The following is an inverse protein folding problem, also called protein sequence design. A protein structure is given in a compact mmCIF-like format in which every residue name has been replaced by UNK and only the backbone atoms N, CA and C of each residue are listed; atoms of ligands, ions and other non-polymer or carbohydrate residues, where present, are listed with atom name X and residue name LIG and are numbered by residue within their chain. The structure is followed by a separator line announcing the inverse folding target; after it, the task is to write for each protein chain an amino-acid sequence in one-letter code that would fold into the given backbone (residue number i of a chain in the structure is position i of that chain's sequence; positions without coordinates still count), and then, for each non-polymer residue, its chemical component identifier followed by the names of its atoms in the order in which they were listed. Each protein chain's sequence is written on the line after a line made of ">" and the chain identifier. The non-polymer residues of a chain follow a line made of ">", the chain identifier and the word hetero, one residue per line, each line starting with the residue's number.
data_IF_057882638150
#
_entry.id   IF_057882638150
#
_cell.length_a   1.000
_cell.length_b   1.000
_cell.length_c   1.000
_cell.angle_alpha   90.00
_cell.angle_beta   90.00
_cell.angle_gamma   90.00
#
_symmetry.space_group_name_H-M   'P 1'
#
loop_
_entity.id
_entity.type
_entity.pdbx_description
1 polymer ?
#
# COMPACT_ATOMS: atom_id res chain seq x y z
N UNK A 1 -18.29 3.36 -2.41
CA UNK A 1 -17.87 1.99 -2.64
C UNK A 1 -18.26 0.77 -1.56
N UNK A 2 -18.50 0.98 -0.27
CA UNK A 2 -18.85 0.07 0.00
C UNK A 2 -17.53 -1.42 0.59
N UNK A 3 -16.77 -1.28 0.47
CA UNK A 3 -15.54 -2.04 0.59
C UNK A 3 -15.38 -2.03 1.94
N UNK A 4 -15.21 -3.36 2.59
CA UNK A 4 -14.72 -4.32 3.38
C UNK A 4 -13.32 -4.88 3.83
N UNK A 5 -12.60 -4.37 4.32
CA UNK A 5 -11.20 -4.91 4.37
C UNK A 5 -10.57 -3.62 3.69
N UNK A 6 -9.43 -3.67 3.09
CA UNK A 6 -8.51 -3.31 2.24
C UNK A 6 -8.47 -2.56 1.02
N UNK A 7 -7.81 -1.21 0.83
CA UNK A 7 -7.74 -0.70 -0.20
C UNK A 7 -7.02 -0.02 -0.39
N UNK A 8 -5.99 0.33 -1.83
CA UNK A 8 -5.27 1.57 -1.95
C UNK A 8 -5.88 2.17 -2.62
N UNK A 9 -5.89 3.27 -2.79
CA UNK A 9 -6.03 5.11 -3.62
C UNK A 9 -4.93 5.62 -3.97
N UNK A 10 -5.05 6.28 -5.19
CA UNK A 10 -4.12 6.93 -5.67
C UNK A 10 -4.80 8.40 -5.80
N UNK A 11 -3.69 9.55 -5.73
CA UNK A 11 -3.94 10.95 -6.02
C UNK A 11 -2.95 11.55 -6.84
N UNK A 12 -3.22 12.56 -7.58
CA UNK A 12 -2.15 13.67 -7.91
C UNK A 12 -2.22 15.05 -7.64
N UNK A 13 -1.17 15.38 -6.68
CA UNK A 13 -1.52 16.88 -6.34
C UNK A 13 -0.38 17.78 -7.02
N UNK A 14 -1.43 18.83 -7.31
CA UNK A 14 -0.31 20.27 -7.82
C UNK A 14 0.60 20.54 -6.96
N UNK A 15 2.08 20.91 -7.06
CA UNK A 15 3.13 21.37 -6.49
C UNK A 15 3.36 22.73 -6.59
N UNK A 16 2.06 23.32 -7.11
CA UNK A 16 1.98 25.07 -6.85
C UNK A 16 0.93 25.46 -6.36
N UNK A 17 -0.50 24.48 -6.02
CA UNK A 17 -1.67 24.19 -5.09
C UNK A 17 -2.17 23.58 -4.33
N UNK A 18 -3.15 23.89 -3.44
CA UNK A 18 -3.49 22.40 -2.99
C UNK A 18 -4.78 21.86 -4.07
N UNK A 19 -4.92 21.91 -5.31
CA UNK A 19 -5.42 20.90 -6.21
C UNK A 19 -4.96 19.65 -6.38
N UNK A 20 -5.74 18.77 -6.10
CA UNK A 20 -5.66 17.17 -6.33
C UNK A 20 -7.04 16.54 -7.14
N UNK A 21 -6.05 15.17 -7.64
CA UNK A 21 -7.23 14.74 -8.70
C UNK A 21 -7.15 13.26 -8.04
N UNK A 22 -8.15 12.01 -7.91
CA UNK A 22 -8.22 11.39 -7.45
C UNK A 22 -7.66 10.39 -8.84
N UNK A 23 -6.91 9.56 -8.60
CA UNK A 23 -6.56 8.67 -10.15
C UNK A 23 -6.91 7.68 -10.26
N UNK A 24 -7.12 6.69 -8.96
CA UNK A 24 -7.82 5.49 -9.51
C UNK A 24 -8.13 4.95 -7.65
N UNK A 25 -8.80 3.94 -7.57
CA UNK A 25 -9.24 3.25 -6.21
C UNK A 25 -9.03 1.72 -6.88
N UNK A 26 -7.89 1.11 -5.84
CA UNK A 26 -7.67 -0.29 -6.10
C UNK A 26 -8.65 -1.01 -4.94
N UNK A 27 -9.93 -1.79 -5.00
CA UNK A 27 -10.72 -2.18 -3.82
C UNK A 27 -10.22 -3.86 -3.43
N UNK A 28 -8.87 -4.08 -2.96
CA UNK A 28 -7.90 -5.05 -3.19
C UNK A 28 -6.86 -4.90 -2.26
N UNK A 29 -6.11 -6.11 -1.74
CA UNK A 29 -4.61 -6.05 -1.59
C UNK A 29 -3.70 -5.59 -2.55
N UNK A 30 -2.66 -5.11 -2.67
CA UNK A 30 -2.15 -4.24 -3.97
C UNK A 30 -0.11 -4.56 -3.16
N UNK A 31 0.09 -4.60 -4.39
CA UNK A 31 1.87 -4.54 -4.51
C UNK A 31 2.20 -3.31 -3.21
N UNK A 32 1.73 -2.28 -3.34
CA UNK A 32 1.96 -1.26 -1.77
C UNK A 32 1.46 -1.06 -0.61
N UNK A 33 0.21 -2.21 -0.53
CA UNK A 33 -0.28 -2.46 0.76
C UNK A 33 0.53 -4.00 1.21
N UNK A 34 1.73 -4.48 0.31
CA UNK A 34 2.68 -5.42 0.85
C UNK A 34 3.80 -4.26 1.45
N UNK A 35 4.37 -3.45 0.80
CA UNK A 35 5.41 -2.63 1.21
C UNK A 35 4.68 -1.86 2.51
N UNK A 36 3.57 -1.39 2.59
CA UNK A 36 2.94 -0.63 3.57
C UNK A 36 2.93 -1.36 4.73
N UNK A 37 2.89 -2.70 4.92
CA UNK A 37 2.86 -3.78 5.94
C UNK A 37 4.37 -3.80 6.21
N UNK A 38 5.42 -3.76 5.25
CA UNK A 38 6.54 -4.10 5.78
C UNK A 38 6.95 -3.02 6.25
N UNK A 39 7.20 -1.68 5.36
CA UNK A 39 7.06 -0.34 6.07
C UNK A 39 6.49 0.12 7.54
N UNK A 40 5.60 -0.61 8.27
CA UNK A 40 5.22 0.02 9.51
C UNK A 40 4.98 -1.47 10.30
N UNK A 41 4.87 -2.41 9.76
CA UNK A 41 5.13 -3.53 10.74
C UNK A 41 3.25 -3.89 10.97
N UNK A 42 2.44 -3.18 10.28
CA UNK A 42 1.04 -3.44 10.36
C UNK A 42 0.87 -4.67 9.42
N UNK A 43 0.26 -5.61 9.85
CA UNK A 43 -0.33 -6.99 8.63
C UNK A 43 -1.37 -6.23 8.19
N UNK A 44 -1.39 -5.43 7.19
CA UNK A 44 -2.83 -4.97 6.03
C UNK A 44 -3.61 -6.77 5.39
N UNK A 45 -2.96 -7.23 4.93
CA UNK A 45 -3.85 -8.53 4.93
C UNK A 45 -3.98 -9.37 5.54
N UNK A 46 -3.58 -9.37 6.99
CA UNK A 46 -4.17 -10.11 8.07
C UNK A 46 -5.33 -9.37 8.86
N UNK A 47 -5.20 -8.46 8.86
CA UNK A 47 -6.11 -7.44 9.26
C UNK A 47 -7.47 -7.33 8.64
N UNK A 48 -7.45 -7.22 7.34
CA UNK A 48 -8.32 -7.01 6.35
C UNK A 48 -9.35 -8.62 6.07
N UNK A 49 -8.50 -9.78 6.06
CA UNK A 49 -8.97 -10.89 6.20
C UNK A 49 -10.15 -10.90 7.86
N UNK A 50 -9.40 -10.54 8.97
CA UNK A 50 -10.59 -10.40 9.97
C UNK A 50 -11.80 -9.48 9.82
N UNK A 51 -11.59 -8.46 9.18
CA UNK A 51 -12.93 -7.55 8.92
C UNK A 51 -13.64 -8.54 7.76
N UNK A 52 -13.48 -8.68 6.87
CA UNK A 52 -13.68 -9.77 6.13
C UNK A 52 -14.93 -10.62 6.73
N UNK A 53 -13.91 -11.36 8.06
CA UNK A 53 -15.49 -12.07 9.02
C UNK A 53 -16.03 -11.40 10.00
N UNK A 54 -15.94 -10.14 9.88
CA UNK A 54 -17.05 -8.96 10.57
C UNK A 54 -16.36 -8.83 11.99
N UNK A 55 -14.92 -8.73 11.92
CA UNK A 55 -14.56 -8.95 13.33
C UNK A 55 -14.16 -7.03 12.72
N UNK A 56 -14.52 -5.91 14.16
CA UNK A 56 -14.33 -4.61 13.45
C UNK A 56 -12.52 -4.63 14.51
N UNK A 57 -12.03 -3.75 13.47
CA UNK A 57 -10.61 -3.01 14.51
C UNK A 57 -10.33 -3.07 15.22
N UNK A 58 -10.86 -2.75 16.33
CA UNK A 58 -11.27 -2.67 17.77
C UNK A 58 -10.72 -3.84 18.81
N UNK A 59 -11.42 -5.09 18.07
CA UNK A 59 -10.98 -6.31 18.69
C UNK A 59 -10.03 -7.26 18.03
N UNK A 60 -9.45 -6.63 17.30
CA UNK A 60 -7.98 -7.39 16.26
C UNK A 60 -6.85 -6.71 17.36
N UNK A 61 -6.24 -7.39 17.96
CA UNK A 61 -5.07 -7.03 18.41
C UNK A 61 -4.34 -6.65 17.59
N UNK A 62 -2.95 -5.80 17.78
CA UNK A 62 -1.71 -5.68 17.45
C UNK A 62 -0.71 -6.74 18.03
N UNK A 63 -0.07 -7.37 16.48
CA UNK A 63 0.82 -8.07 17.03
C UNK A 63 2.18 -8.03 17.27
N UNK A 64 2.28 -6.57 16.91
CA UNK A 64 3.24 -5.79 17.00
C UNK A 64 3.57 -5.29 18.72
N UNK A 65 2.56 -4.22 19.49
CA UNK A 65 2.65 -3.85 20.25
C UNK A 65 2.26 -5.13 21.73
N UNK A 66 1.50 -6.12 21.06
CA UNK A 66 0.39 -6.99 22.38
C UNK A 66 -0.18 -6.14 22.90
N UNK A 67 -0.36 -4.99 23.44
CA UNK A 67 -1.44 -4.51 24.63
C UNK A 67 -1.80 -3.57 23.70
N UNK A 68 -2.34 -3.14 22.48
CA UNK A 68 -2.98 -2.16 21.27
C UNK A 68 -3.56 -3.17 20.67
N UNK A 69 -4.56 -2.50 20.21
CA UNK A 69 -5.71 -3.04 19.11
C UNK A 69 -5.40 -2.54 17.78
N UNK A 70 -5.80 -2.99 16.45
CA UNK A 70 -5.40 -2.80 15.28
C UNK A 70 -6.10 -1.10 14.46
N UNK A 71 -6.84 -0.74 15.80
CA UNK A 71 -7.82 0.53 15.24
C UNK A 71 -6.55 1.46 15.55
N UNK A 72 -5.16 1.78 14.68
CA UNK A 72 -4.34 2.90 14.75
C UNK A 72 -3.94 3.53 13.43
N UNK A 73 -3.56 4.84 13.74
CA UNK A 73 -2.63 4.91 12.46
C UNK A 73 -0.83 4.64 12.55
N UNK A 74 0.02 3.73 12.05
CA UNK A 74 1.29 3.96 12.26
C UNK A 74 1.68 4.90 12.41
N UNK A 75 2.82 5.04 13.64
CA UNK A 75 4.02 6.29 13.68
C UNK A 75 5.56 5.63 13.20
N UNK A 76 6.39 6.20 12.20
CA UNK A 76 7.52 6.00 11.65
C UNK A 76 8.20 7.14 12.35
N UNK A 77 9.72 6.37 13.25
CA UNK A 77 10.83 6.93 13.05
C UNK A 77 11.86 6.74 12.47
N UNK A 78 11.51 6.39 11.27
CA UNK A 78 12.41 5.95 10.24
C UNK A 78 11.89 6.28 8.89
N UNK A 79 12.84 6.26 7.72
CA UNK A 79 12.90 6.57 5.96
C UNK A 79 13.15 5.01 5.80
N UNK A 80 12.00 4.55 5.17
CA UNK A 80 11.55 3.40 4.26
C UNK A 80 11.58 3.65 2.81
N UNK A 81 13.09 2.99 1.83
CA UNK A 81 12.94 3.76 0.55
C UNK A 81 12.55 2.28 -0.27
N UNK A 82 12.13 2.12 -1.84
CA UNK A 82 11.12 1.29 -2.24
C UNK A 82 12.02 1.93 -3.77
N UNK A 83 13.07 1.17 -4.16
CA UNK A 83 13.98 0.73 -5.62
C UNK A 83 13.14 0.05 -6.57
N UNK A 84 12.56 -0.19 -8.04
CA UNK A 84 12.31 -0.90 -8.40
C UNK A 84 13.41 -2.01 -9.22
N UNK A 85 13.19 -2.93 -9.29
CA UNK A 85 14.62 -3.87 -10.10
C UNK A 85 13.96 -3.87 -11.52
N UNK A 86 14.81 -3.60 -12.11
CA UNK A 86 14.34 -4.21 -14.01
C UNK A 86 15.68 -4.70 -14.53
N UNK A 87 14.90 -5.81 -15.54
CA UNK A 87 16.23 -6.73 -15.93
C UNK A 87 16.02 -6.48 -17.67
N UNK A 88 15.91 -5.12 -18.02
CA UNK A 88 15.57 -4.76 -19.82
C UNK A 88 16.95 -4.98 -20.47
N UNK A 89 18.16 -5.35 -19.97
CA UNK A 89 18.87 -5.71 -20.95
C UNK A 89 18.92 -7.33 -21.30
N UNK A 90 17.90 -8.06 -20.75
CA UNK A 90 17.21 -9.35 -21.50
C UNK A 90 16.65 -9.19 -23.03
N UNK A 91 16.14 -8.05 -23.31
CA UNK A 91 15.34 -7.60 -23.92
C UNK A 91 15.49 -6.15 -24.85
N UNK A 92 16.33 -6.84 -25.97
CA UNK A 92 16.65 -5.78 -26.94
C UNK A 92 15.82 -4.88 -27.90
N UNK A 93 14.65 -5.53 -28.18
CA UNK A 93 13.89 -4.95 -28.42
C UNK A 93 12.15 -3.65 -27.75
N UNK A 94 13.04 -3.99 -26.33
CA UNK A 94 12.41 -3.17 -25.32
C UNK A 94 12.92 -2.00 -25.22
N UNK A 95 12.13 -0.63 -25.48
CA UNK A 95 12.59 0.41 -24.63
C UNK A 95 12.78 0.71 -23.03
N UNK A 96 14.37 1.18 -23.10
CA UNK A 96 14.77 1.85 -21.23
C UNK A 96 14.03 2.51 -21.17
N UNK A 97 13.29 3.54 -21.43
CA UNK A 97 12.27 4.46 -20.82
C UNK A 97 11.09 3.83 -20.24
N UNK A 98 10.86 4.36 -19.22
CA UNK A 98 9.89 4.43 -17.96
C UNK A 98 8.62 5.09 -18.20
N UNK A 99 7.62 4.51 -18.36
CA UNK A 99 5.65 5.25 -17.90
C UNK A 99 4.96 4.84 -16.81
N UNK A 100 3.63 4.84 -17.49
CA UNK A 100 1.96 4.58 -16.92
C UNK A 100 2.44 2.65 -16.78
N UNK A 101 2.66 2.15 -17.59
CA UNK A 101 3.15 0.92 -17.74
C UNK A 101 4.22 0.00 -17.33
N UNK A 102 3.78 -0.71 -16.67
CA UNK A 102 5.14 -1.30 -15.18
C UNK A 102 6.22 -2.06 -16.50
N UNK A 103 7.02 -1.66 -15.82
CA UNK A 103 8.52 -2.45 -16.76
C UNK A 103 9.56 -3.22 -15.62
N UNK A 104 9.47 -3.21 -14.43
CA UNK A 104 9.98 -4.06 -13.48
C UNK A 104 9.80 -4.99 -13.04
N UNK A 105 10.57 -5.68 -12.68
CA UNK A 105 10.15 -6.88 -12.52
C UNK A 105 10.60 -7.08 -10.57
#
# INVERSE_FOLDING_TARGET
>A
FGVVGECNIQYALSPFSEEYYIIEVNARLSRSSALASKATGYPLAYVAAKLSLGIPLPEIKNSVTGNTTACFEPSLDYCVVKIPRWDLHKFSRVSTKIGSSMKSV
#
